data_IF_391297578974
#
_entry.id   IF_391297578974
#
_cell.length_a   1.000
_cell.length_b   1.000
_cell.length_c   1.000
_cell.angle_alpha   90.00
_cell.angle_beta   90.00
_cell.angle_gamma   90.00
#
_symmetry.space_group_name_H-M   'P 1'
#
loop_
_entity.id
_entity.type
_entity.pdbx_description
1 polymer ?
#
# COMPACT_ATOMS: atom_id res chain seq x y z
N UNK A 1 -14.87 10.00 10.19
CA UNK A 1 -13.71 9.08 10.43
C UNK A 1 -13.90 8.88 12.05
N UNK A 2 -13.89 7.62 12.92
CA UNK A 2 -13.33 8.01 14.05
C UNK A 2 -12.18 8.15 14.13
N UNK A 3 -11.75 8.70 14.90
CA UNK A 3 -10.36 9.31 15.54
C UNK A 3 -9.76 7.92 15.84
N UNK A 4 -8.29 7.58 15.23
CA UNK A 4 -7.71 6.31 15.52
C UNK A 4 -7.80 5.15 14.70
N UNK A 5 -8.47 5.48 14.03
CA UNK A 5 -9.09 4.09 13.05
C UNK A 5 -7.72 4.08 11.68
N UNK A 6 -6.78 4.78 11.93
CA UNK A 6 -5.58 3.74 10.90
C UNK A 6 -4.94 5.37 10.81
N UNK A 7 -3.61 5.11 9.94
CA UNK A 7 -2.86 6.08 9.85
C UNK A 7 -2.42 5.42 8.18
N UNK A 8 -1.62 6.86 7.55
CA UNK A 8 -0.88 6.35 5.81
C UNK A 8 0.81 6.84 6.62
N UNK A 9 1.72 6.12 6.36
CA UNK A 9 2.97 6.56 6.08
C UNK A 9 3.97 6.51 4.64
N UNK A 10 4.68 7.04 5.09
CA UNK A 10 5.95 7.60 3.50
C UNK A 10 7.29 7.20 4.37
N UNK A 11 8.70 6.56 3.55
CA UNK A 11 9.71 6.38 3.86
C UNK A 11 10.57 7.12 3.27
N UNK A 12 11.58 7.07 3.95
CA UNK A 12 12.84 7.98 2.58
C UNK A 12 12.94 7.81 0.91
N UNK A 13 12.71 6.14 1.00
CA UNK A 13 12.72 5.79 -0.39
C UNK A 13 11.33 5.55 -0.80
N UNK A 14 10.79 6.39 -0.71
CA UNK A 14 9.37 6.03 -1.72
C UNK A 14 8.26 5.30 -1.35
N UNK A 15 8.46 3.93 -0.22
CA UNK A 15 7.23 3.17 0.04
C UNK A 15 6.66 3.85 0.82
N UNK A 16 5.37 3.15 1.02
CA UNK A 16 4.07 3.81 1.51
C UNK A 16 3.18 2.83 1.82
N UNK A 17 2.37 3.41 2.61
CA UNK A 17 1.38 2.22 3.49
C UNK A 17 0.38 3.03 4.11
N UNK A 18 -1.15 2.73 3.56
CA UNK A 18 -2.23 2.79 4.09
C UNK A 18 -2.54 1.88 5.34
N UNK A 19 -3.19 2.05 6.51
CA UNK A 19 -3.41 1.11 7.36
C UNK A 19 -4.72 1.36 8.22
N UNK A 20 -5.34 0.76 8.16
CA UNK A 20 -6.92 0.50 8.48
C UNK A 20 -6.98 -0.07 10.10
N UNK A 21 -6.67 -0.06 11.10
CA UNK A 21 -6.55 -0.87 12.09
C UNK A 21 -7.49 -2.14 12.27
N UNK A 22 -7.07 -3.03 12.91
CA UNK A 22 -7.86 -4.46 13.57
C UNK A 22 -9.10 -4.69 12.43
N UNK A 23 -8.69 -4.53 10.77
CA UNK A 23 -9.54 -4.76 9.87
C UNK A 23 -8.68 -5.87 9.05
N UNK A 24 -7.98 -6.43 8.90
CA UNK A 24 -6.97 -7.69 8.41
C UNK A 24 -7.90 -8.30 7.68
N UNK A 25 -8.84 -9.11 8.33
CA UNK A 25 -10.05 -9.77 7.69
C UNK A 25 -10.95 -9.03 7.04
N UNK A 26 -10.86 -8.01 7.09
CA UNK A 26 -12.51 -7.85 6.91
C UNK A 26 -13.30 -7.55 5.92
N UNK A 27 -12.75 -7.59 4.31
CA UNK A 27 -13.22 -8.72 2.96
C UNK A 27 -13.13 -10.01 3.13
N UNK A 28 -13.20 -10.86 3.91
CA UNK A 28 -13.17 -12.52 4.47
C UNK A 28 -14.36 -12.64 4.45
N UNK A 29 -15.03 -13.61 3.76
CA UNK A 29 -16.79 -13.74 4.18
C UNK A 29 -16.74 -15.03 5.45
N UNK A 30 -15.47 -15.56 5.40
CA UNK A 30 -14.90 -16.83 6.46
C UNK A 30 -14.52 -16.21 7.67
N UNK A 31 -14.74 -16.72 9.41
CA UNK A 31 -13.92 -16.32 10.14
C UNK A 31 -12.59 -16.85 10.33
N UNK A 32 -12.81 -18.02 9.49
CA UNK A 32 -11.27 -18.92 9.40
C UNK A 32 -9.60 -17.75 9.44
N UNK A 33 -10.17 -17.01 8.53
CA UNK A 33 -8.54 -16.04 8.51
C UNK A 33 -8.86 -14.93 9.61
N UNK A 34 -9.80 -14.46 10.03
CA UNK A 34 -9.62 -13.71 11.02
C UNK A 34 -9.39 -14.49 12.88
N UNK A 35 -10.41 -15.42 12.74
CA UNK A 35 -9.61 -16.69 13.62
C UNK A 35 -7.97 -16.82 13.78
N UNK A 36 -7.55 -16.95 12.91
CA UNK A 36 -6.06 -17.27 12.66
C UNK A 36 -5.23 -15.70 13.45
N UNK A 37 -5.62 -14.93 12.47
CA UNK A 37 -4.54 -13.46 13.31
C UNK A 37 -4.97 -13.38 14.60
N UNK A 38 -6.33 -13.55 15.18
CA UNK A 38 -6.35 -13.72 16.68
C UNK A 38 -5.96 -14.63 17.61
N UNK A 39 -5.93 -15.79 16.74
CA UNK A 39 -4.99 -16.81 17.34
C UNK A 39 -3.14 -16.47 17.62
N UNK A 40 -2.52 -15.97 16.32
CA UNK A 40 -1.03 -15.81 15.85
C UNK A 40 -0.62 -14.35 16.77
N UNK A 41 -1.55 -13.53 17.16
CA UNK A 41 -1.48 -11.93 17.72
C UNK A 41 -0.84 -12.11 19.07
N UNK A 42 -1.15 -12.82 20.03
CA UNK A 42 -0.23 -12.92 21.02
C UNK A 42 1.54 -13.32 20.92
N UNK A 43 1.63 -14.10 20.40
CA UNK A 43 2.79 -14.52 19.48
C UNK A 43 3.58 -13.47 19.11
N UNK A 44 2.82 -12.90 18.12
CA UNK A 44 3.49 -11.54 17.66
C UNK A 44 3.78 -10.57 18.33
N UNK A 45 3.24 -10.33 19.30
CA UNK A 45 3.15 -9.49 20.16
C UNK A 45 4.52 -9.74 21.48
N UNK A 46 4.48 -10.91 21.64
CA UNK A 46 5.34 -11.42 22.12
C UNK A 46 6.75 -11.20 21.78
N UNK A 47 6.83 -11.47 20.24
CA UNK A 47 8.47 -11.06 19.46
C UNK A 47 8.71 -9.59 19.24
N UNK A 48 7.48 -8.56 19.04
CA UNK A 48 7.49 -7.39 18.71
C UNK A 48 6.83 -6.03 19.34
N UNK A 49 5.86 -6.51 20.14
CA UNK A 49 5.23 -5.83 21.08
C UNK A 49 3.88 -5.79 20.55
N UNK A 50 3.54 -4.97 21.49
CA UNK A 50 1.70 -4.77 21.23
C UNK A 50 1.62 -4.19 20.20
N UNK A 51 2.42 -2.67 19.64
CA UNK A 51 1.87 -2.12 18.63
C UNK A 51 2.10 -2.89 17.19
N UNK A 52 3.20 -3.56 17.25
CA UNK A 52 3.73 -4.41 15.61
C UNK A 52 2.25 -5.36 15.56
N UNK A 53 1.83 -6.04 16.66
CA UNK A 53 0.88 -7.06 17.30
C UNK A 53 -0.52 -6.27 16.48
N UNK A 54 -0.98 -5.16 16.76
CA UNK A 54 -1.97 -4.79 16.54
C UNK A 54 -1.90 -4.15 14.84
N UNK A 55 -0.54 -3.87 14.25
CA UNK A 55 0.13 -3.80 12.84
C UNK A 55 -0.49 -5.32 11.94
N UNK A 56 -0.09 -6.39 12.45
CA UNK A 56 -0.38 -7.88 11.89
C UNK A 56 -2.06 -8.35 12.17
N UNK A 57 -3.03 -7.43 13.00
CA UNK A 57 -4.51 -7.37 12.77
C UNK A 57 -4.49 -6.43 11.87
N UNK A 58 -4.19 -5.79 11.31
CA UNK A 58 -4.19 -4.42 10.19
C UNK A 58 -4.73 -5.14 9.09
N UNK A 59 -5.48 -3.84 8.19
CA UNK A 59 -5.16 -4.34 6.56
C UNK A 59 -4.54 -3.10 6.48
N UNK A 60 -3.72 -3.87 5.72
CA UNK A 60 -2.61 -2.40 4.89
C UNK A 60 -2.88 -2.63 3.41
N UNK A 61 -2.86 -1.21 2.45
CA UNK A 61 -2.50 -0.91 1.08
C UNK A 61 -0.56 -0.42 0.97
N UNK A 62 0.01 -1.37 0.72
CA UNK A 62 1.19 -0.73 0.61
C UNK A 62 2.04 -0.85 -0.71
N UNK A 63 2.94 0.19 -1.26
CA UNK A 63 3.65 0.26 -2.32
C UNK A 63 4.89 0.11 -1.96
N UNK A 64 5.83 -0.65 -2.55
CA UNK A 64 6.85 -0.77 -2.76
C UNK A 64 7.82 -0.27 -3.58
N UNK A 65 8.11 1.02 -3.52
CA UNK A 65 8.74 1.76 -4.44
C UNK A 65 9.53 0.68 -5.59
N UNK A 66 9.45 0.87 -6.85
CA UNK A 66 8.86 1.58 -8.16
C UNK A 66 7.38 1.34 -8.07
N UNK A 67 7.00 -0.42 -8.30
CA UNK A 67 5.87 -0.84 -9.05
C UNK A 67 5.85 -1.91 -8.63
N UNK A 68 5.63 -2.35 -6.97
CA UNK A 68 5.45 -3.52 -6.11
C UNK A 68 4.14 -3.20 -4.96
N UNK A 69 3.23 -3.83 -5.21
CA UNK A 69 1.96 -3.03 -4.28
C UNK A 69 1.37 -4.49 -3.64
N UNK A 70 0.90 -3.74 -2.30
CA UNK A 70 -0.08 -5.41 -2.16
C UNK A 70 -0.54 -5.00 -0.62
N UNK A 71 -1.91 -5.96 -0.43
CA UNK A 71 -3.08 -5.92 0.31
C UNK A 71 -2.64 -6.91 0.98
N UNK A 72 -1.75 -6.32 2.61
CA UNK A 72 -2.20 -6.88 3.62
C UNK A 72 -3.25 -7.12 4.32
N UNK A 73 -3.72 -8.44 4.64
CA UNK A 73 -5.09 -9.11 5.04
C UNK A 73 -5.98 -8.75 4.16
N UNK A 74 -6.46 -8.39 3.07
CA UNK A 74 -7.30 -8.93 1.55
C UNK A 74 -6.10 -10.01 1.20
N UNK A 75 -4.78 -9.99 1.36
CA UNK A 75 -3.91 -11.22 1.00
C UNK A 75 -3.55 -10.83 -0.28
N UNK A 76 -3.65 -9.80 -1.28
CA UNK A 76 -2.96 -9.61 -2.62
C UNK A 76 -1.80 -9.29 -2.76
N UNK A 77 -1.15 -9.75 -4.16
CA UNK A 77 0.38 -8.93 -4.33
C UNK A 77 0.22 -8.64 -5.43
N UNK A 78 0.94 -7.38 -5.92
CA UNK A 78 0.61 -7.04 -7.53
C UNK A 78 2.02 -6.93 -7.74
N UNK A 79 2.62 -6.93 -9.35
CA UNK A 79 3.22 -6.05 -9.88
C UNK A 79 2.86 -5.43 -11.00
N UNK A 80 3.50 -4.11 -11.14
CA UNK A 80 2.97 -3.26 -12.25
C UNK A 80 3.91 -3.47 -13.13
N UNK A 81 4.35 -4.11 -14.35
CA UNK A 81 5.18 -4.31 -15.28
C UNK A 81 5.10 -3.46 -16.44
N UNK A 82 6.21 -2.08 -16.41
CA UNK A 82 5.57 -0.91 -17.49
C UNK A 82 5.83 -1.65 -19.00
N UNK A 83 4.81 -1.58 -20.22
CA UNK A 83 5.43 -1.84 -21.55
C UNK A 83 5.09 -0.88 -22.48
N UNK A 84 5.96 0.33 -22.03
CA UNK A 84 5.60 1.75 -21.64
C UNK A 84 4.95 2.62 -21.37
N UNK A 85 4.89 4.01 -21.75
CA UNK A 85 4.66 4.85 -20.95
C UNK A 85 2.57 5.25 -20.87
N UNK A 86 1.41 3.93 -21.64
CA UNK A 86 0.35 4.11 -21.76
C UNK A 86 0.00 2.60 -21.36
N UNK A 87 0.73 1.74 -21.05
CA UNK A 87 0.21 0.17 -21.11
C UNK A 87 1.49 -0.26 -19.92
N UNK A 88 0.30 -1.28 -19.40
CA UNK A 88 1.06 -2.20 -17.87
C UNK A 88 0.67 -3.25 -18.62
N UNK A 89 1.57 -4.56 -17.76
CA UNK A 89 0.89 -6.23 -17.92
C UNK A 89 1.33 -6.37 -15.78
N UNK A 90 -0.24 -6.44 -15.55
CA UNK A 90 -0.44 -6.45 -13.98
C UNK A 90 -0.50 -8.03 -13.71
N UNK A 91 0.52 -8.68 -13.24
CA UNK A 91 1.08 -9.77 -12.35
C UNK A 91 0.31 -9.34 -11.26
N UNK A 92 -1.10 -10.64 -10.82
CA UNK A 92 -1.26 -10.48 -9.75
C UNK A 92 -1.22 -11.97 -8.77
N UNK A 93 -1.25 -12.05 -7.80
CA UNK A 93 -0.79 -13.29 -6.96
C UNK A 93 -1.27 -13.42 -5.79
N UNK A 94 -2.11 -14.30 -4.82
CA UNK A 94 -2.48 -14.04 -3.78
C UNK A 94 -0.97 -14.70 -2.33
N UNK A 95 -1.18 -13.68 -1.47
CA UNK A 95 -0.03 -13.95 -0.34
C UNK A 95 -0.61 -15.01 0.53
N UNK A 96 0.04 -15.55 1.24
CA UNK A 96 -0.70 -16.29 2.46
C UNK A 96 0.62 -16.76 3.46
N UNK A 97 0.27 -17.30 4.75
CA UNK A 97 1.12 -17.58 5.85
C UNK A 97 1.89 -18.76 5.59
N UNK A 98 3.28 -18.91 5.82
CA UNK A 98 3.57 -20.42 5.53
C UNK A 98 3.16 -21.48 6.24
N UNK A 99 2.58 -21.09 7.81
CA UNK A 99 2.24 -21.94 8.55
C UNK A 99 0.58 -22.12 8.81
N UNK A 100 -0.12 -21.73 7.40
CA UNK A 100 -1.98 -21.57 7.63
C UNK A 100 -2.23 -22.67 6.97
N UNK A 101 -3.44 -23.49 7.55
CA UNK A 101 -3.91 -25.18 7.30
C UNK A 101 -3.97 -24.42 5.36
N UNK A 102 -3.66 -25.85 4.80
CA UNK A 102 -3.53 -25.78 3.42
C UNK A 102 -5.36 -25.21 2.88
N UNK A 103 -6.32 -25.70 3.62
CA UNK A 103 -7.75 -25.48 3.35
C UNK A 103 -7.83 -23.77 3.75
N UNK A 104 -7.17 -23.07 4.27
CA UNK A 104 -7.41 -21.92 5.00
C UNK A 104 -6.44 -20.98 3.49
N UNK A 105 -5.40 -21.83 2.97
CA UNK A 105 -4.57 -21.06 2.21
C UNK A 105 -5.77 -21.08 0.98
N UNK A 106 -6.08 -21.78 0.60
CA UNK A 106 -7.39 -21.92 -0.47
C UNK A 106 -8.57 -21.50 -0.51
N UNK A 107 -8.83 -20.81 0.59
CA UNK A 107 -9.88 -20.14 1.18
C UNK A 107 -9.37 -18.74 0.72
N UNK A 108 -8.60 -18.78 1.38
CA UNK A 108 -8.01 -16.83 1.05
C UNK A 108 -7.66 -16.75 -0.52
N UNK A 109 -7.29 -17.70 -1.77
CA UNK A 109 -6.38 -17.27 -2.66
C UNK A 109 -7.96 -17.09 -3.47
N UNK A 110 -8.94 -17.66 -2.79
CA UNK A 110 -10.59 -17.84 -4.13
C UNK A 110 -11.28 -16.68 -3.37
N UNK A 111 -10.90 -16.18 -2.11
CA UNK A 111 -11.32 -14.92 -1.73
C UNK A 111 -10.46 -13.15 -1.99
N UNK A 112 -9.22 -13.55 -2.82
CA UNK A 112 -8.86 -12.75 -3.48
C UNK A 112 -8.70 -12.84 -5.12
N UNK A 113 -9.06 -13.90 -5.38
CA UNK A 113 -9.85 -14.13 -7.11
C UNK A 113 -10.92 -13.24 -7.10
N UNK A 114 -11.49 -13.55 -6.14
CA UNK A 114 -13.18 -12.92 -6.28
C UNK A 114 -12.89 -11.01 -6.40
N UNK A 115 -12.08 -10.67 -5.68
CA UNK A 115 -12.00 -9.36 -5.23
C UNK A 115 -10.90 -8.61 -6.14
N UNK A 116 -9.75 -8.83 -6.40
CA UNK A 116 -8.75 -8.23 -7.08
C UNK A 116 -7.98 -9.04 -8.08
N UNK A 117 -8.02 -10.25 -8.48
CA UNK A 117 -7.52 -10.40 -9.86
C UNK A 117 -8.53 -10.23 -10.93
N UNK A 118 -8.11 -10.50 -12.22
CA UNK A 118 -8.36 -9.84 -13.40
C UNK A 118 -10.42 -9.83 -13.48
N UNK A 119 -10.90 -10.50 -12.93
CA UNK A 119 -12.45 -10.48 -12.90
C UNK A 119 -12.42 -10.51 -11.54
N UNK A 120 -11.88 -9.62 -10.91
CA UNK A 120 -12.25 -9.68 -9.31
C UNK A 120 -13.43 -7.96 -9.27
N UNK A 121 -14.42 -8.19 -8.39
CA UNK A 121 -14.84 -7.39 -8.10
C UNK A 121 -14.69 -5.92 -7.64
N UNK A 122 -13.31 -5.71 -7.44
CA UNK A 122 -12.96 -4.02 -7.13
C UNK A 122 -11.97 -3.61 -8.10
N UNK A 123 -11.13 -4.94 -8.44
CA UNK A 123 -10.36 -4.69 -9.67
C UNK A 123 -10.82 -4.16 -10.91
N UNK A 124 -12.15 -4.55 -11.21
CA UNK A 124 -13.01 -3.92 -12.56
C UNK A 124 -13.39 -2.53 -12.58
N UNK A 125 -14.04 -2.27 -10.73
CA UNK A 125 -13.76 -1.03 -10.66
C UNK A 125 -12.86 0.50 -10.41
N UNK A 126 -11.31 -0.11 -10.24
CA UNK A 126 -10.50 0.64 -10.55
C UNK A 126 -10.05 0.45 -11.68
N UNK A 127 -10.07 -0.49 -12.95
CA UNK A 127 -8.99 -0.59 -13.80
C UNK A 127 -10.26 0.78 -14.89
N UNK A 128 -11.30 1.39 -15.03
CA UNK A 128 -11.63 2.65 -15.45
C UNK A 128 -11.16 3.68 -14.63
N UNK A 129 -10.69 3.53 -13.79
CA UNK A 129 -9.78 4.79 -12.99
C UNK A 129 -8.60 5.30 -13.56
N UNK A 130 -7.41 4.23 -13.89
CA UNK A 130 -6.63 3.66 -14.27
C UNK A 130 -6.42 4.05 -15.64
N UNK A 131 -7.08 4.00 -16.22
CA UNK A 131 -7.31 3.93 -17.66
C UNK A 131 -7.23 5.73 -18.31
N UNK A 132 -8.64 5.91 -17.90
CA UNK A 132 -9.20 7.04 -18.06
C UNK A 132 -8.09 7.72 -17.65
N UNK A 133 -7.34 7.82 -16.65
CA UNK A 133 -6.49 9.26 -16.14
C UNK A 133 -5.27 9.30 -17.45
N UNK A 134 -4.82 8.03 -17.49
CA UNK A 134 -3.88 7.68 -18.62
C UNK A 134 -4.29 7.95 -20.04
N UNK A 135 -5.73 7.93 -20.66
CA UNK A 135 -5.78 8.23 -21.87
C UNK A 135 -6.31 10.15 -21.33
N UNK A 136 -7.25 10.30 -20.60
CA UNK A 136 -7.30 11.65 -20.90
C UNK A 136 -5.69 13.02 -20.74
N UNK A 137 -4.65 12.32 -20.46
CA UNK A 137 -3.45 12.91 -20.30
C UNK A 137 -2.41 12.73 -21.97
N UNK A 138 -3.79 11.46 -22.71
CA UNK A 138 -2.99 11.91 -24.13
C UNK A 138 -3.22 13.53 -25.02
N UNK A 139 -4.47 14.15 -24.26
CA UNK A 139 -4.59 15.43 -24.60
C UNK A 139 -3.67 16.65 -24.74
N UNK A 140 -3.24 17.16 -25.40
CA UNK A 140 -1.85 18.51 -25.24
C UNK A 140 -2.40 19.33 -23.98
N UNK A 141 -3.79 19.76 -23.95
CA UNK A 141 -4.26 20.61 -23.08
C UNK A 141 -4.14 20.22 -21.65
N UNK A 142 -4.44 18.55 -21.61
CA UNK A 142 -4.52 17.82 -20.21
C UNK A 142 -2.89 17.54 -19.90
N UNK A 143 -2.29 17.51 -20.60
CA UNK A 143 -0.71 17.63 -19.70
C UNK A 143 -0.12 19.01 -19.42
N UNK A 144 -0.54 19.71 -19.40
CA UNK A 144 -0.55 20.82 -19.23
C UNK A 144 -0.78 21.34 -17.56
N UNK A 145 -1.81 20.37 -17.48
CA UNK A 145 -2.14 20.82 -16.24
C UNK A 145 -1.50 20.23 -15.14
N UNK A 146 -1.65 20.14 -13.57
CA UNK A 146 -1.35 19.42 -12.54
C UNK A 146 -2.37 18.75 -12.08
N UNK A 147 -1.48 18.08 -11.37
CA UNK A 147 -2.44 16.80 -10.13
C UNK A 147 -2.19 17.22 -8.82
N UNK A 148 -3.20 16.98 -8.12
CA UNK A 148 -3.10 17.47 -6.77
C UNK A 148 -3.16 16.43 -5.66
N UNK A 149 -2.02 16.84 -4.95
CA UNK A 149 -1.64 15.98 -3.67
C UNK A 149 -1.45 16.28 -2.35
N UNK A 150 -2.11 17.36 -1.63
CA UNK A 150 -2.29 18.43 -1.02
C UNK A 150 -2.98 17.70 0.44
N UNK A 151 -4.02 16.77 0.27
CA UNK A 151 -4.64 16.29 0.93
C UNK A 151 -4.25 15.58 2.72
N UNK A 152 -4.35 16.37 3.54
CA UNK A 152 -3.68 16.12 4.87
C UNK A 152 -2.02 17.34 5.03
N UNK A 153 -1.83 17.54 3.92
CA UNK A 153 -0.19 18.31 4.02
C UNK A 153 0.39 19.08 5.14
N UNK A 154 -0.52 19.42 5.92
CA UNK A 154 -0.67 20.57 7.00
C UNK A 154 -0.16 19.35 8.20
N UNK A 155 -0.85 18.28 8.29
CA UNK A 155 -0.95 17.22 9.55
C UNK A 155 0.11 15.79 9.42
N UNK A 156 1.49 16.15 8.33
CA UNK A 156 2.08 15.45 8.53
C UNK A 156 3.75 15.39 9.39
N UNK A 157 3.29 14.60 10.56
CA UNK A 157 4.08 14.30 12.11
C UNK A 157 4.89 12.92 11.44
N UNK A 158 6.38 13.13 12.74
CA UNK A 158 7.17 11.80 12.87
C UNK A 158 6.44 11.85 14.34
N UNK A 159 6.34 10.02 14.24
CA UNK A 159 5.93 9.20 15.37
C UNK A 159 7.51 8.65 15.95
N UNK A 160 7.57 8.68 17.19
CA UNK A 160 8.69 8.04 17.54
C UNK A 160 8.70 6.69 17.67
N UNK A 161 7.59 5.80 17.96
CA UNK A 161 7.63 4.33 17.45
C UNK A 161 7.59 4.03 16.35
N UNK A 162 7.07 4.60 15.11
CA UNK A 162 6.86 4.40 13.70
C UNK A 162 7.45 5.38 13.06
N UNK A 163 8.30 4.68 12.21
CA UNK A 163 9.35 5.03 11.14
C UNK A 163 8.66 5.97 9.99
N UNK A 164 9.54 6.98 9.23
CA UNK A 164 9.22 7.25 8.33
C UNK A 164 8.42 8.73 8.58
N UNK A 165 7.81 9.25 8.02
CA UNK A 165 6.59 10.43 8.14
C UNK A 165 5.12 9.79 8.29
N UNK A 166 4.45 10.19 9.31
CA UNK A 166 3.00 9.54 9.23
C UNK A 166 1.88 10.99 9.01
N UNK A 167 0.99 10.56 8.55
CA UNK A 167 -0.57 11.42 8.34
C UNK A 167 -1.46 10.66 9.42
N UNK A 168 -1.93 11.50 10.52
CA UNK A 168 -1.90 11.03 11.56
C UNK A 168 -3.63 10.69 11.17
N UNK A 169 -4.46 10.72 10.21
CA UNK A 169 -5.48 9.94 9.67
C UNK A 169 -5.43 8.92 8.38
N UNK A 170 -6.60 8.21 8.53
CA UNK A 170 -6.60 6.97 7.73
C UNK A 170 -6.67 7.26 6.38
N UNK A 171 -7.23 8.52 5.91
CA UNK A 171 -6.71 8.93 4.14
C UNK A 171 -6.44 10.35 4.29
N UNK A 172 -4.86 10.05 3.95
CA UNK A 172 -4.10 11.22 3.63
C UNK A 172 -3.13 10.59 2.33
N UNK A 173 -2.37 12.08 1.51
CA UNK A 173 -1.90 11.93 0.56
C UNK A 173 -0.12 12.05 0.90
N UNK A 174 0.26 11.35 2.11
CA UNK A 174 1.79 11.54 2.57
C UNK A 174 2.53 10.43 1.54
N UNK A 175 1.85 8.92 1.65
CA UNK A 175 2.33 8.23 0.36
C UNK A 175 2.50 8.33 -0.86
N UNK A 176 1.53 9.28 -1.16
CA UNK A 176 1.59 9.92 -2.88
C UNK A 176 2.65 10.86 -2.97
N UNK A 177 2.37 12.21 -1.76
CA UNK A 177 3.95 12.79 -1.84
C UNK A 177 4.89 11.92 -1.69
N UNK A 178 5.44 11.27 -1.17
CA UNK A 178 6.46 10.51 -0.80
C UNK A 178 7.00 9.69 -1.83
N UNK A 179 6.35 9.24 -2.22
CA UNK A 179 6.45 8.40 -3.54
C UNK A 179 7.05 9.37 -4.91
N UNK A 180 6.49 10.44 -5.04
CA UNK A 180 6.66 11.57 -6.21
C UNK A 180 8.00 12.21 -6.01
N UNK A 181 7.83 12.23 -4.33
CA UNK A 181 9.18 12.95 -3.46
C UNK A 181 10.79 12.40 -4.08
N UNK A 182 10.68 10.92 -4.11
CA UNK A 182 11.76 10.01 -4.24
C UNK A 182 11.63 9.94 -5.75
N UNK A 183 10.61 9.59 -6.41
CA UNK A 183 10.50 9.07 -8.08
C UNK A 183 11.04 10.89 -8.53
N UNK A 184 10.93 11.75 -8.19
CA UNK A 184 11.78 12.97 -8.21
C UNK A 184 13.20 12.96 -8.08
N UNK A 185 13.46 12.64 -7.13
CA UNK A 185 15.36 12.26 -6.92
C UNK A 185 15.99 11.03 -7.86
N UNK A 186 15.16 10.23 -7.64
CA UNK A 186 15.46 9.07 -8.67
C UNK A 186 15.69 9.59 -10.50
N UNK A 187 15.19 10.48 -10.90
CA UNK A 187 14.98 10.49 -12.11
C UNK A 187 16.03 12.19 -12.18
N UNK A 188 16.40 12.81 -11.31
CA UNK A 188 17.39 13.65 -10.94
C UNK A 188 18.92 13.62 -10.59
N UNK A 189 18.71 12.04 -10.46
CA UNK A 189 19.90 11.99 -9.92
C UNK A 189 21.26 10.88 -10.87
N UNK A 190 21.87 11.14 -11.14
CA UNK A 190 23.06 10.07 -12.11
C UNK A 190 23.34 9.12 -11.80
N UNK A 191 23.65 8.68 -9.99
CA UNK A 191 23.89 7.69 -9.55
C UNK A 191 23.53 7.64 -8.30
N UNK A 192 23.77 5.96 -7.28
CA UNK A 192 23.47 5.96 -6.39
C UNK A 192 23.69 6.99 -5.01
N UNK A 193 24.73 7.64 -5.19
CA UNK A 193 25.81 8.44 -4.55
C UNK A 193 25.25 9.58 -4.47
N UNK A 194 24.57 10.24 -5.70
CA UNK A 194 24.09 11.75 -6.11
C UNK A 194 23.09 11.65 -5.06
N UNK A 195 21.97 10.28 -5.14
CA UNK A 195 21.06 10.23 -4.69
C UNK A 195 20.56 10.09 -3.44
N UNK A 196 21.63 9.48 -2.86
CA UNK A 196 21.89 9.49 -0.96
C UNK A 196 22.13 10.37 -0.38
N UNK A 197 23.09 11.42 -1.32
CA UNK A 197 23.47 12.72 -0.47
C UNK A 197 21.93 13.85 -0.41
N UNK A 198 21.47 13.63 -1.58
CA UNK A 198 20.38 14.57 -1.62
C UNK A 198 19.34 14.31 -0.45
N UNK A 199 19.33 13.00 0.17
CA UNK A 199 18.45 12.55 1.10
C UNK A 199 18.80 12.24 2.69
N UNK A 200 19.93 12.97 3.31
CA UNK A 200 20.98 12.67 4.43
C UNK A 200 20.12 12.97 5.42
N UNK A 201 19.13 13.70 5.75
CA UNK A 201 18.09 14.82 6.22
C UNK A 201 16.63 14.19 6.90
N UNK A 202 16.12 13.62 5.72
CA UNK A 202 14.98 12.87 5.25
C UNK A 202 14.48 12.03 6.37
N UNK A 203 14.57 11.42 7.27
CA UNK A 203 14.52 10.40 8.17
C UNK A 203 14.29 9.00 7.55
#
# INVERSE_FOLDING_TARGET
>A
MPEGAGFVASTRYGHGAGVIYDAAAALHRRPDYHNFIEAKRPEVAGLLGEERARLYGSHMAHTIFPNCSFLYGTNVWKVWMPRGPHEIEVWTWTMVEKDMPPELKRTIQKETMRGFATAGTFETDDTDNFQSITDALRGRMAQQGSMDSTLGLQYDTRDEQMPGKIGDFLVSEIGVRGFYSFYKDVMEAGDWEALKARRVDDG
#
